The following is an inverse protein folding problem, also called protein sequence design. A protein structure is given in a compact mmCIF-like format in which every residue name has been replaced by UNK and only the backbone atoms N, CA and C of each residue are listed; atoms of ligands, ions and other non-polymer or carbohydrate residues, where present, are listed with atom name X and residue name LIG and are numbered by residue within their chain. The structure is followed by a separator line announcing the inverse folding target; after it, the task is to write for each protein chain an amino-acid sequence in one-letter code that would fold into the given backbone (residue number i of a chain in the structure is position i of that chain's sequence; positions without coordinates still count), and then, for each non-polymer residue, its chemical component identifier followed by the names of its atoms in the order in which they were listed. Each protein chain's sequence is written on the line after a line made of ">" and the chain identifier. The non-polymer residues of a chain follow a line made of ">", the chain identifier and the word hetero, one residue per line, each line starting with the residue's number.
data_IF_213456668336
#
_entry.id   IF_213456668336
#
_cell.length_a   1.000
_cell.length_b   1.000
_cell.length_c   1.000
_cell.angle_alpha   90.00
_cell.angle_beta   90.00
_cell.angle_gamma   90.00
#
_symmetry.space_group_name_H-M   'P 1'
#
loop_
_entity.id
_entity.type
_entity.pdbx_description
1 polymer ?
#
# COMPACT_ATOMS: atom_id res chain seq x y z
N UNK A 1 -17.23 -9.99 -9.10
CA UNK A 1 -15.69 -10.32 -8.65
C UNK A 1 -15.38 -9.80 -7.22
N UNK A 2 -14.85 -10.80 -6.26
CA UNK A 2 -15.00 -10.42 -4.67
C UNK A 2 -13.68 -9.59 -5.28
N UNK A 3 -13.40 -7.77 -4.65
CA UNK A 3 -12.94 -7.00 -4.46
C UNK A 3 -11.94 -7.35 -3.13
N UNK A 4 -10.31 -8.34 -4.18
CA UNK A 4 -9.40 -7.89 -3.28
C UNK A 4 -9.34 -7.23 -2.69
N UNK A 5 -8.75 -6.81 -1.02
CA UNK A 5 -8.28 -5.80 -0.83
C UNK A 5 -7.36 -4.88 -1.35
N UNK A 6 -7.24 -3.55 -1.80
CA UNK A 6 -6.89 -2.69 -2.06
C UNK A 6 -4.97 -2.78 -2.52
N UNK A 7 -4.45 -3.26 -1.05
CA UNK A 7 -2.82 -3.30 -1.05
C UNK A 7 -2.11 -4.66 -0.79
N UNK A 8 -3.31 -5.59 -1.66
CA UNK A 8 -2.33 -7.15 -1.68
C UNK A 8 -1.39 -6.97 -3.02
N UNK A 9 -0.38 -7.67 -3.20
CA UNK A 9 0.79 -8.05 -4.50
C UNK A 9 -0.15 -9.30 -4.97
N UNK A 10 -0.70 -9.02 -6.09
CA UNK A 10 -0.81 -9.77 -6.79
C UNK A 10 0.15 -10.66 -7.76
N UNK A 11 -0.37 -11.92 -7.61
CA UNK A 11 0.72 -13.39 -8.39
C UNK A 11 1.47 -12.80 -9.74
N UNK A 12 0.67 -11.85 -10.06
CA UNK A 12 1.51 -10.97 -11.29
C UNK A 12 2.11 -10.70 -11.09
N UNK A 13 2.64 -9.66 -10.04
CA UNK A 13 3.80 -8.74 -9.73
C UNK A 13 5.53 -9.40 -10.13
N UNK A 14 5.72 -8.37 -10.98
CA UNK A 14 7.73 -8.65 -10.91
C UNK A 14 8.34 -7.78 -9.39
N UNK A 15 8.83 -8.65 -8.94
CA UNK A 15 10.04 -8.64 -8.16
C UNK A 15 11.32 -7.87 -8.81
N UNK A 16 11.22 -6.71 -7.82
CA UNK A 16 12.28 -5.54 -8.20
C UNK A 16 13.59 -5.34 -7.44
N UNK A 17 13.33 -5.72 -6.13
CA UNK A 17 14.64 -4.91 -5.54
C UNK A 17 14.06 -5.37 -3.83
N UNK A 18 15.06 -5.52 -3.31
CA UNK A 18 14.80 -5.54 -1.39
C UNK A 18 15.35 -3.75 -1.11
N UNK A 19 14.61 -3.55 -0.36
CA UNK A 19 15.00 -2.01 0.78
C UNK A 19 15.28 -2.16 1.92
N UNK A 20 16.18 -1.21 2.59
CA UNK A 20 16.17 -1.19 3.93
C UNK A 20 15.81 0.02 4.53
N UNK A 21 14.73 0.11 4.98
CA UNK A 21 14.37 1.40 5.89
C UNK A 21 15.31 1.00 7.48
N UNK A 22 16.16 1.80 7.83
CA UNK A 22 16.69 2.38 9.23
C UNK A 22 18.29 1.86 9.14
N UNK A 23 18.86 2.13 10.37
CA UNK A 23 20.14 1.49 10.57
C UNK A 23 20.19 0.41 11.80
N UNK A 24 21.18 -0.37 11.78
CA UNK A 24 21.93 -1.28 12.60
C UNK A 24 20.57 -2.21 13.19
N UNK A 25 20.24 -2.58 14.55
CA UNK A 25 19.33 -3.47 14.81
C UNK A 25 18.07 -2.49 14.93
N UNK A 26 17.52 -1.24 14.56
CA UNK A 26 16.68 -0.42 14.45
C UNK A 26 16.35 -0.37 12.65
N UNK A 27 16.09 -1.21 12.24
CA UNK A 27 16.16 -1.76 10.29
C UNK A 27 14.64 -2.62 10.09
N UNK A 28 14.16 -1.87 9.29
CA UNK A 28 12.88 -2.71 8.85
C UNK A 28 13.87 -3.33 6.96
N UNK A 29 13.19 -4.55 6.62
CA UNK A 29 13.67 -4.62 5.34
C UNK A 29 12.27 -4.78 4.39
N UNK A 30 12.68 -4.66 3.44
CA UNK A 30 11.00 -4.82 3.11
C UNK A 30 11.33 -5.34 1.63
N UNK A 31 10.55 -5.48 0.82
CA UNK A 31 10.87 -6.48 -0.83
C UNK A 31 9.59 -5.26 -1.94
N UNK A 32 9.91 -4.98 -2.52
CA UNK A 32 9.44 -4.03 -3.97
C UNK A 32 9.21 -4.71 -4.95
N UNK A 33 8.02 -4.56 -5.16
CA UNK A 33 6.92 -5.48 -6.32
C UNK A 33 6.53 -4.13 -7.26
N UNK A 34 7.03 -4.76 -8.64
CA UNK A 34 6.28 -3.44 -9.97
C UNK A 34 4.77 -4.49 -10.23
N UNK A 35 3.60 -3.80 -10.25
CA UNK A 35 2.47 -4.74 -11.06
C UNK A 35 2.32 -3.44 -11.89
N UNK A 36 2.37 -3.93 -12.79
CA UNK A 36 1.49 -3.21 -14.41
C UNK A 36 0.14 -3.32 -14.36
N UNK A 37 0.02 -2.08 -14.56
CA UNK A 37 -1.82 -1.62 -14.88
C UNK A 37 -1.74 -1.22 -16.05
N UNK A 38 -3.18 -0.76 -17.07
CA UNK A 38 -3.27 -0.84 -18.18
C UNK A 38 -2.42 0.61 -18.72
N UNK A 39 -2.64 2.18 -17.95
CA UNK A 39 -2.04 2.93 -18.35
C UNK A 39 -1.14 3.34 -17.07
N UNK A 40 -0.47 2.57 -15.77
CA UNK A 40 -0.06 2.75 -15.21
C UNK A 40 0.92 1.94 -14.52
N UNK A 41 2.02 2.02 -13.45
CA UNK A 41 2.80 1.22 -12.96
C UNK A 41 2.37 1.25 -11.60
N UNK A 42 2.38 0.52 -10.35
CA UNK A 42 2.70 0.74 -9.34
C UNK A 42 4.09 0.04 -8.68
N UNK A 43 4.62 0.69 -7.48
CA UNK A 43 5.80 -0.11 -6.83
C UNK A 43 5.34 -0.04 -5.58
N UNK A 44 5.26 -0.62 -4.88
CA UNK A 44 4.59 -1.33 -4.05
C UNK A 44 5.44 -1.94 -2.89
N UNK A 45 5.99 -1.55 -1.62
CA UNK A 45 7.07 -2.70 -0.86
C UNK A 45 6.28 -3.11 0.17
N UNK A 46 6.56 -4.06 0.68
CA UNK A 46 6.02 -4.75 1.53
C UNK A 46 6.96 -5.36 2.75
N UNK A 47 7.13 -5.31 3.97
CA UNK A 47 7.97 -6.35 4.91
C UNK A 47 7.81 -7.53 4.72
N UNK A 48 9.69 -7.75 4.89
CA UNK A 48 10.14 -9.11 4.31
C UNK A 48 10.12 -10.32 5.09
N UNK A 49 9.60 -9.73 6.99
CA UNK A 49 9.21 -10.49 7.74
C UNK A 49 7.91 -11.50 7.82
N UNK A 50 7.38 -11.69 6.98
CA UNK A 50 6.67 -12.79 6.81
C UNK A 50 5.39 -12.21 7.43
N UNK A 51 5.01 -11.03 7.54
CA UNK A 51 4.05 -10.46 7.87
C UNK A 51 3.39 -9.34 7.01
N UNK A 52 3.79 -9.25 5.59
CA UNK A 52 3.79 -8.38 4.27
C UNK A 52 3.00 -7.35 4.71
N UNK A 53 3.33 -6.25 5.77
CA UNK A 53 3.22 -5.19 6.08
C UNK A 53 3.42 -3.63 4.72
N UNK A 54 2.31 -3.63 4.74
CA UNK A 54 2.79 -2.12 3.95
C UNK A 54 3.51 -1.37 3.76
N UNK A 55 4.83 -0.98 3.76
CA UNK A 55 5.30 0.56 3.63
C UNK A 55 5.27 1.21 3.07
N UNK A 56 5.08 1.06 1.64
CA UNK A 56 5.14 1.90 0.44
C UNK A 56 4.42 1.92 -0.62
N UNK A 57 3.27 2.77 -1.18
CA UNK A 57 3.10 2.05 -2.58
C UNK A 57 2.62 3.55 -3.30
N UNK A 58 3.21 3.36 -4.22
CA UNK A 58 3.83 4.49 -5.53
C UNK A 58 3.18 4.22 -6.79
N UNK A 59 2.29 4.80 -7.36
CA UNK A 59 1.53 4.96 -8.66
C UNK A 59 2.06 5.76 -9.82
N UNK A 60 2.54 5.53 -10.49
CA UNK A 60 3.17 5.73 -11.53
C UNK A 60 2.39 6.13 -13.24
N UNK A 61 1.95 7.08 -14.27
CA UNK A 61 1.47 6.87 -15.53
C UNK A 61 2.72 6.83 -16.13
N UNK A 62 1.76 6.12 -17.83
CA UNK A 62 3.10 6.00 -19.19
C UNK A 62 4.01 7.69 -18.89
N UNK A 63 3.68 8.72 -18.67
CA UNK A 63 4.62 9.72 -18.46
C UNK A 63 5.05 9.79 -16.93
N UNK A 64 6.13 10.02 -16.40
CA UNK A 64 6.92 9.45 -15.19
C UNK A 64 6.74 10.50 -14.15
N UNK A 65 5.35 11.59 -14.72
CA UNK A 65 4.68 12.13 -12.87
C UNK A 65 4.15 10.96 -12.02
N UNK A 66 4.37 11.07 -10.87
CA UNK A 66 3.98 10.34 -9.99
C UNK A 66 2.57 10.92 -9.66
N UNK A 67 1.54 9.93 -9.14
CA UNK A 67 0.10 10.29 -9.58
C UNK A 67 -0.31 10.07 -7.99
N UNK A 68 0.42 9.22 -7.39
CA UNK A 68 -0.15 8.67 -6.20
C UNK A 68 0.91 8.35 -5.52
N UNK A 69 1.57 8.75 -4.05
CA UNK A 69 2.41 8.34 -3.04
C UNK A 69 1.99 8.02 -2.02
N UNK A 70 1.75 7.20 -1.21
CA UNK A 70 1.68 6.44 0.05
C UNK A 70 2.19 6.33 0.95
N UNK A 71 2.94 6.37 2.14
CA UNK A 71 3.73 5.74 3.18
C UNK A 71 2.94 5.28 4.24
N UNK A 72 3.00 3.99 5.12
CA UNK A 72 2.17 3.52 5.86
C UNK A 72 3.21 3.79 7.18
N UNK A 73 2.85 4.19 7.99
CA UNK A 73 2.98 4.00 9.88
C UNK A 73 2.68 3.40 10.37
N UNK A 74 2.82 3.20 11.38
CA UNK A 74 2.07 2.81 12.90
C UNK A 74 0.72 1.36 12.36
N UNK A 75 1.07 0.93 11.74
CA UNK A 75 0.16 -0.39 11.10
C UNK A 75 -0.32 -1.34 12.36
N UNK A 76 -1.55 -1.01 12.63
CA UNK A 76 -2.60 -1.87 13.35
C UNK A 76 -3.03 -3.16 12.93
N UNK A 77 -3.14 -4.41 12.99
CA UNK A 77 -3.76 -5.27 12.05
C UNK A 77 -5.32 -5.26 11.89
N UNK A 78 -6.31 -4.44 12.69
CA UNK A 78 -7.16 -4.36 12.96
C UNK A 78 -8.06 -3.15 13.07
N UNK A 79 -9.17 -2.83 12.97
CA UNK A 79 -9.86 -1.46 13.34
C UNK A 79 -10.25 -1.96 14.45
N UNK A 80 -10.50 -1.51 15.69
CA UNK A 80 -10.87 -1.41 17.18
C UNK A 80 -11.83 -0.61 17.16
N UNK A 81 -12.55 0.39 16.05
CA UNK A 81 -13.96 0.81 16.79
C UNK A 81 -14.41 0.80 15.03
N UNK A 82 -15.20 0.42 14.79
CA UNK A 82 -15.71 0.30 13.24
C UNK A 82 -17.43 1.05 13.21
N UNK A 83 -17.07 2.27 14.24
CA UNK A 83 -18.09 3.53 14.01
C UNK A 83 -17.57 4.43 12.91
N UNK A 84 -16.08 4.37 12.85
CA UNK A 84 -15.13 5.47 11.88
C UNK A 84 -15.73 5.31 10.66
N UNK A 85 -16.66 3.86 10.09
CA UNK A 85 -17.29 3.89 8.85
C UNK A 85 -18.76 4.56 8.88
N UNK A 86 -19.57 5.15 10.19
CA UNK A 86 -20.87 5.47 10.01
C UNK A 86 -20.56 7.18 9.39
N UNK A 87 -21.33 7.05 7.99
CA UNK A 87 -21.42 8.77 7.65
C UNK A 87 -22.00 9.52 8.34
N UNK A 88 -20.89 10.84 8.85
CA UNK A 88 -21.77 11.75 10.20
C UNK A 88 -23.23 12.43 9.15
N UNK A 89 -24.18 12.66 10.65
CA UNK A 89 -25.58 13.18 9.88
C UNK A 89 -25.32 14.59 8.84
N UNK A 90 -24.08 14.75 9.28
CA UNK A 90 -24.19 16.30 8.62
C UNK A 90 -23.50 16.12 6.65
N UNK A 91 -23.08 14.74 6.74
CA UNK A 91 -22.43 14.09 5.35
C UNK A 91 -23.98 13.37 4.37
N UNK A 92 -25.22 13.47 5.17
CA UNK A 92 -26.05 12.31 4.43
C UNK A 92 -26.91 12.89 3.58
N UNK A 93 -26.91 14.84 3.15
CA UNK A 93 -27.18 15.59 2.30
C UNK A 93 -26.63 15.73 1.06
N UNK A 94 -25.61 15.14 1.20
CA UNK A 94 -24.47 15.72 0.36
C UNK A 94 -24.03 14.30 -1.06
N UNK A 95 -24.99 13.22 -1.28
CA UNK A 95 -24.93 12.24 -2.09
C UNK A 95 -26.37 12.18 -2.61
#
# INVERSE_FOLDING_TARGET
>A
MPIKPFHCIPDTATYVHSFTYGYGDKKIIGDTWRIQKDEAVDYVTVSRDGRCILLTDNTFFQNPTVVDAMTTTDFVAQIDDPSIFDIPAECKNAI
#
